data_IF_431972682497
#
_entry.id   IF_431972682497
#
_cell.length_a   1.000
_cell.length_b   1.000
_cell.length_c   1.000
_cell.angle_alpha   90.00
_cell.angle_beta   90.00
_cell.angle_gamma   90.00
#
_symmetry.space_group_name_H-M   'P 1'
#
loop_
_entity.id
_entity.type
_entity.pdbx_description
1 polymer ?
#
# COMPACT_ATOMS: atom_id res chain seq x y z
N UNK A 1 1.52 0.06 -26.03
CA UNK A 1 0.43 0.79 -26.66
C UNK A 1 -0.81 0.50 -25.72
N UNK A 2 -1.62 1.23 -25.10
CA UNK A 2 -2.60 0.76 -23.91
C UNK A 2 -3.76 0.00 -25.19
N UNK A 3 -4.74 -0.86 -24.38
CA UNK A 3 -5.28 -1.91 -25.78
C UNK A 3 -6.66 -2.54 -24.89
N UNK A 4 -6.58 -2.64 -24.15
CA UNK A 4 -7.58 -3.58 -23.50
C UNK A 4 -8.93 -2.78 -22.83
N UNK A 5 -9.99 -4.05 -23.62
CA UNK A 5 -11.03 -2.94 -22.80
C UNK A 5 -11.50 -2.63 -21.73
N UNK A 6 -10.76 -3.38 -20.69
CA UNK A 6 -10.76 -2.82 -18.99
C UNK A 6 -10.37 -1.78 -18.63
N UNK A 7 -9.18 -1.87 -19.18
CA UNK A 7 -8.57 -0.42 -19.39
C UNK A 7 -9.15 0.99 -19.60
N UNK A 8 -9.54 0.86 -20.79
CA UNK A 8 -10.56 2.16 -21.07
C UNK A 8 -12.08 2.37 -20.62
N UNK A 9 -12.55 1.38 -19.87
CA UNK A 9 -13.91 1.24 -18.81
C UNK A 9 -13.44 2.11 -17.72
N UNK A 10 -12.03 1.55 -16.98
CA UNK A 10 -11.66 2.09 -15.70
C UNK A 10 -11.37 3.76 -15.86
N UNK A 11 -10.60 3.97 -17.10
CA UNK A 11 -10.01 5.75 -17.63
C UNK A 11 -11.10 6.20 -17.81
N UNK A 12 -12.68 5.54 -18.06
CA UNK A 12 -13.49 6.56 -18.54
C UNK A 12 -14.49 6.45 -17.02
N UNK A 13 -13.78 5.71 -15.87
CA UNK A 13 -14.62 6.12 -14.66
C UNK A 13 -15.99 4.70 -14.68
N UNK A 14 -16.28 4.03 -15.74
CA UNK A 14 -16.73 3.18 -15.89
C UNK A 14 -16.90 1.82 -14.78
N UNK A 15 -18.27 1.98 -13.66
CA UNK A 15 -17.64 0.84 -13.00
C UNK A 15 -18.76 -0.19 -13.34
N UNK A 16 -19.77 -0.04 -13.74
CA UNK A 16 -20.77 -1.35 -14.85
C UNK A 16 -20.15 -1.86 -15.65
N UNK A 17 -19.54 -1.29 -16.63
CA UNK A 17 -19.08 -1.87 -17.86
C UNK A 17 -17.33 -2.31 -17.28
N UNK A 18 -16.67 -1.81 -16.30
CA UNK A 18 -15.53 -2.54 -15.45
C UNK A 18 -15.74 -4.15 -14.75
N UNK A 19 -17.09 -4.12 -13.75
CA UNK A 19 -17.92 -5.16 -13.65
C UNK A 19 -18.11 -6.53 -14.57
N UNK A 20 -18.58 -5.72 -15.70
CA UNK A 20 -19.45 -6.93 -16.39
C UNK A 20 -18.04 -7.36 -17.04
N UNK A 21 -16.64 -6.60 -17.70
CA UNK A 21 -15.60 -7.39 -18.01
C UNK A 21 -15.09 -8.47 -17.07
N UNK A 22 -14.63 -7.73 -15.89
CA UNK A 22 -14.10 -8.42 -15.11
C UNK A 22 -14.56 -10.16 -14.62
N UNK A 23 -16.39 -10.08 -14.85
CA UNK A 23 -17.30 -11.02 -14.56
C UNK A 23 -17.06 -12.01 -16.12
N UNK A 24 -16.93 -11.85 -16.43
CA UNK A 24 -15.93 -12.34 -18.82
C UNK A 24 -14.97 -12.66 -18.26
N UNK A 25 -14.20 -12.67 -17.17
CA UNK A 25 -12.69 -13.01 -16.69
C UNK A 25 -11.62 -11.89 -17.85
N UNK A 26 -11.68 -10.33 -17.76
CA UNK A 26 -10.89 -9.92 -18.28
C UNK A 26 -9.66 -10.11 -17.34
N UNK A 27 -8.20 -9.81 -17.81
CA UNK A 27 -7.12 -9.83 -17.14
C UNK A 27 -6.64 -8.28 -16.48
N UNK A 28 -6.41 -8.25 -15.48
CA UNK A 28 -5.89 -6.73 -15.08
C UNK A 28 -4.90 -6.51 -15.36
N UNK A 29 -4.05 -6.85 -15.81
CA UNK A 29 -2.53 -6.98 -15.91
C UNK A 29 -2.34 -6.86 -17.01
N UNK A 30 -3.14 -6.59 -18.19
CA UNK A 30 -2.64 -6.65 -19.68
C UNK A 30 -1.78 -5.50 -20.46
N UNK A 31 -2.33 -4.26 -19.87
CA UNK A 31 -1.47 -2.87 -20.42
C UNK A 31 -0.53 -2.67 -19.55
N UNK A 32 0.95 -1.79 -19.70
CA UNK A 32 1.80 -1.20 -19.37
C UNK A 32 1.43 -0.71 -18.19
N UNK A 33 0.48 0.37 -18.31
CA UNK A 33 0.17 1.52 -17.19
C UNK A 33 -1.41 0.00 -16.33
N UNK A 34 -1.06 -1.03 -15.36
CA UNK A 34 -2.26 -1.02 -15.37
C UNK A 34 -3.35 -0.73 -14.42
N UNK A 35 -4.53 -1.17 -14.86
CA UNK A 35 -5.94 -0.58 -14.61
C UNK A 35 -6.17 -0.14 -13.65
N UNK A 36 -5.54 -1.04 -11.88
CA UNK A 36 -5.43 -0.60 -10.91
C UNK A 36 -4.56 0.81 -10.65
N UNK A 37 -3.41 1.10 -10.77
CA UNK A 37 -2.74 2.42 -11.00
C UNK A 37 -3.67 3.65 -11.43
N UNK A 38 -4.35 3.51 -12.57
CA UNK A 38 -5.27 4.20 -13.27
C UNK A 38 -6.32 4.57 -12.27
N UNK A 39 -7.23 3.88 -11.78
CA UNK A 39 -8.15 4.03 -10.34
C UNK A 39 -7.54 5.10 -9.48
N UNK A 40 -6.64 3.99 -8.58
CA UNK A 40 -5.73 4.78 -7.34
C UNK A 40 -5.48 6.35 -7.98
N UNK A 41 -4.99 6.69 -9.36
CA UNK A 41 -4.64 7.88 -9.33
C UNK A 41 -5.71 8.94 -9.68
N UNK A 42 -6.87 8.06 -9.79
CA UNK A 42 -8.09 8.83 -10.06
C UNK A 42 -9.26 8.80 -9.18
N UNK A 43 -8.62 8.45 -7.97
CA UNK A 43 -9.34 8.33 -6.67
C UNK A 43 -10.85 7.60 -6.64
N UNK A 44 -10.71 6.66 -7.57
CA UNK A 44 -11.68 5.77 -7.54
C UNK A 44 -12.12 4.79 -6.76
N UNK A 45 -12.58 5.05 -5.26
CA UNK A 45 -12.44 3.90 -4.38
C UNK A 45 -13.40 2.83 -4.50
N UNK A 46 -14.72 2.69 -5.16
CA UNK A 46 -15.25 1.88 -6.24
C UNK A 46 -14.37 1.01 -7.31
N UNK A 47 -13.99 1.76 -8.08
CA UNK A 47 -12.91 0.40 -9.24
C UNK A 47 -12.01 -0.27 -8.67
N UNK A 48 -11.17 0.59 -7.43
CA UNK A 48 -10.25 0.15 -6.76
C UNK A 48 -10.44 -0.94 -6.31
N UNK A 49 -11.77 -1.16 -5.07
CA UNK A 49 -12.22 -2.14 -4.71
C UNK A 49 -12.38 -3.18 -5.37
N UNK A 50 -13.24 -3.22 -6.49
CA UNK A 50 -13.78 -3.68 -7.63
C UNK A 50 -12.36 -4.67 -8.34
N UNK A 51 -11.31 -4.00 -8.73
CA UNK A 51 -10.41 -4.53 -8.96
C UNK A 51 -9.38 -5.37 -8.23
N UNK A 52 -9.25 -5.02 -6.94
CA UNK A 52 -9.19 -6.06 -6.25
C UNK A 52 -9.58 -6.91 -5.59
N UNK A 53 -10.84 -7.01 -5.65
CA UNK A 53 -11.72 -8.20 -5.35
C UNK A 53 -11.52 -9.21 -6.82
N UNK A 54 -11.25 -8.62 -7.92
CA UNK A 54 -11.32 -9.35 -9.35
C UNK A 54 -9.53 -9.86 -9.01
N UNK A 55 -8.63 -9.49 -7.65
CA UNK A 55 -7.36 -10.16 -8.00
C UNK A 55 -6.30 -9.45 -8.63
N UNK A 56 -6.65 -8.07 -8.74
CA UNK A 56 -5.23 -7.02 -8.81
C UNK A 56 -4.67 -7.36 -8.01
N UNK A 57 -3.49 -6.82 -8.62
CA UNK A 57 -2.16 -6.81 -8.41
C UNK A 57 -1.84 -5.29 -7.23
N UNK A 58 -1.88 -5.38 -5.95
CA UNK A 58 -1.96 -4.38 -5.05
C UNK A 58 -0.19 -3.75 -5.36
N UNK A 59 0.80 -4.15 -5.15
CA UNK A 59 2.32 -4.41 -4.85
C UNK A 59 2.55 -4.13 -6.59
N UNK A 60 1.98 -3.28 -7.68
CA UNK A 60 2.12 -3.02 -8.95
C UNK A 60 3.72 -1.78 -9.00
N UNK A 61 4.44 -1.61 -10.07
CA UNK A 61 5.21 -0.63 -9.96
C UNK A 61 4.51 -0.39 -11.82
N UNK A 62 5.34 0.91 -11.99
CA UNK A 62 4.89 2.18 -13.24
C UNK A 62 6.23 2.77 -13.68
N UNK A 63 7.19 1.87 -14.00
CA UNK A 63 8.52 2.45 -14.33
C UNK A 63 8.89 3.57 -15.08
N UNK A 64 7.78 3.21 -16.01
CA UNK A 64 7.98 4.45 -17.33
C UNK A 64 7.75 6.06 -16.68
N UNK A 65 7.39 6.26 -15.68
CA UNK A 65 6.89 7.77 -14.99
C UNK A 65 7.61 7.64 -13.83
N UNK A 66 8.14 6.88 -12.89
CA UNK A 66 8.36 7.00 -11.88
C UNK A 66 8.88 5.35 -11.57
N UNK A 67 10.75 5.76 -11.65
CA UNK A 67 11.01 4.53 -11.15
C UNK A 67 11.47 4.54 -9.39
N UNK A 68 10.26 3.72 -8.76
CA UNK A 68 10.51 3.95 -7.15
C UNK A 68 11.02 2.25 -6.98
N UNK A 69 11.66 2.34 -5.84
CA UNK A 69 12.08 1.16 -4.82
C UNK A 69 10.27 0.50 -4.55
N UNK A 70 9.79 1.53 -3.94
CA UNK A 70 8.18 0.54 -3.14
C UNK A 70 7.24 0.59 -4.06
N UNK A 71 6.32 -0.11 -4.33
CA UNK A 71 5.60 -0.03 -5.34
C UNK A 71 4.35 1.63 -5.70
N UNK A 72 3.91 1.71 -6.76
CA UNK A 72 3.93 2.92 -7.21
C UNK A 72 2.87 3.36 -6.76
N UNK A 73 1.29 3.04 -6.18
CA UNK A 73 0.65 2.81 -6.19
C UNK A 73 -0.11 4.00 -4.57
N UNK A 74 1.05 3.87 -3.89
CA UNK A 74 1.87 4.86 -2.54
C UNK A 74 1.70 6.56 -3.40
N UNK A 75 2.72 6.98 -4.17
CA UNK A 75 2.77 8.04 -4.81
C UNK A 75 1.40 8.76 -5.08
N UNK A 76 0.17 8.29 -5.74
CA UNK A 76 -0.58 8.61 -5.74
C UNK A 76 -1.61 9.17 -4.59
N UNK A 77 -1.55 8.66 -3.56
CA UNK A 77 -2.82 8.54 -2.90
C UNK A 77 -2.40 9.21 -1.16
N UNK A 78 -1.21 9.63 -0.76
CA UNK A 78 -0.44 10.34 -0.13
C UNK A 78 -1.01 11.64 0.77
N UNK A 79 -2.18 12.08 -0.14
CA UNK A 79 -3.24 12.77 0.70
C UNK A 79 -4.41 12.56 0.73
N UNK A 80 -4.93 11.00 0.06
CA UNK A 80 -5.71 10.68 0.04
C UNK A 80 -5.80 9.38 1.39
N UNK A 81 -5.90 9.54 2.81
CA UNK A 81 -5.79 8.71 3.60
C UNK A 81 -6.56 7.64 3.64
N UNK A 82 -7.96 7.91 2.86
CA UNK A 82 -8.84 6.67 2.88
C UNK A 82 -8.58 5.89 1.75
N UNK A 83 -7.89 6.18 0.53
CA UNK A 83 -6.94 5.53 -0.83
C UNK A 83 -5.96 4.92 0.09
N UNK A 84 -5.09 5.27 0.60
CA UNK A 84 -4.18 4.71 1.59
C UNK A 84 -4.23 3.68 2.60
N UNK A 85 -5.50 3.49 3.13
CA UNK A 85 -5.81 2.79 4.21
C UNK A 85 -6.27 1.45 3.45
N UNK A 86 -7.25 1.56 2.37
CA UNK A 86 -8.06 0.61 0.92
C UNK A 86 -6.56 -0.06 0.71
N UNK A 87 -5.45 0.50 0.20
CA UNK A 87 -4.51 -0.20 -0.15
C UNK A 87 -4.05 -0.92 1.01
N UNK A 88 -3.39 -0.33 2.34
CA UNK A 88 -3.01 -0.70 3.06
C UNK A 88 -3.67 -2.32 3.94
N UNK A 89 -4.84 -2.29 3.81
CA UNK A 89 -5.84 -3.12 4.22
C UNK A 89 -5.64 -3.98 3.18
N UNK A 90 -5.82 -3.93 1.97
CA UNK A 90 -5.18 -5.00 0.75
C UNK A 90 -4.21 -5.58 0.51
N UNK A 91 -3.36 -5.37 1.13
CA UNK A 91 -1.75 -6.15 1.14
C UNK A 91 -0.33 -5.34 0.62
N UNK A 92 -0.58 -4.14 0.43
CA UNK A 92 0.43 -2.96 0.09
C UNK A 92 1.69 -3.61 1.02
N UNK A 93 2.38 -3.78 0.58
CA UNK A 93 4.15 -4.19 0.60
C UNK A 93 4.60 -2.77 1.55
N UNK A 94 3.98 -2.26 2.73
CA UNK A 94 4.93 -1.30 3.42
C UNK A 94 6.18 -1.33 3.83
N UNK A 95 6.71 -2.75 3.89
CA UNK A 95 8.25 -2.91 4.76
C UNK A 95 9.05 -2.12 3.44
N UNK A 96 8.36 -2.23 1.84
CA UNK A 96 9.10 -1.21 0.89
C UNK A 96 9.72 0.03 1.04
N UNK A 97 8.70 0.78 1.86
CA UNK A 97 8.54 2.19 2.08
C UNK A 97 9.94 2.41 3.44
N UNK A 98 10.20 1.45 3.66
CA UNK A 98 11.55 1.59 4.97
C UNK A 98 12.85 0.79 3.61
N UNK A 99 12.83 0.67 2.91
CA UNK A 99 14.02 0.37 1.83
C UNK A 99 14.20 1.69 1.22
N UNK A 100 15.81 2.11 1.37
CA UNK A 100 16.40 2.88 0.90
C UNK A 100 18.10 3.05 0.20
N UNK A 101 18.47 3.67 -0.36
CA UNK A 101 19.91 3.40 -0.90
C UNK A 101 20.75 4.33 -0.07
N UNK A 102 20.12 4.95 0.86
CA UNK A 102 20.66 6.05 1.87
C UNK A 102 22.10 5.41 2.65
N UNK A 103 22.61 4.20 2.70
CA UNK A 103 23.24 3.30 3.95
C UNK A 103 24.53 3.19 3.13
N UNK A 104 25.43 3.74 4.06
CA UNK A 104 26.23 3.29 4.18
C UNK A 104 27.21 1.94 3.77
N UNK A 105 28.29 1.59 3.02
CA UNK A 105 28.35 0.15 2.52
C UNK A 105 28.65 -0.86 3.71
N UNK A 106 28.20 -0.62 5.12
CA UNK A 106 28.24 -2.12 5.80
C UNK A 106 27.10 -2.48 5.97
N UNK A 107 26.76 -3.71 5.91
CA UNK A 107 25.24 -3.81 6.42
C UNK A 107 24.37 -4.03 5.00
N UNK A 108 24.97 -4.10 3.90
CA UNK A 108 24.05 -4.81 2.97
C UNK A 108 24.49 -6.28 2.83
N UNK A 109 23.76 -7.46 3.37
CA UNK A 109 24.28 -8.58 2.26
C UNK A 109 23.76 -8.59 0.76
N UNK A 110 25.12 -8.78 0.20
CA UNK A 110 25.12 -8.43 -1.31
C UNK A 110 23.82 -9.47 -2.13
N UNK A 111 23.72 -10.37 -1.16
CA UNK A 111 22.68 -12.00 -1.31
C UNK A 111 21.24 -10.89 -1.84
N UNK A 112 21.15 -9.94 -1.64
CA UNK A 112 19.31 -9.57 -1.24
C UNK A 112 19.31 -9.03 -2.70
N UNK A 113 20.60 -8.40 -3.34
CA UNK A 113 20.70 -8.01 -4.46
C UNK A 113 20.41 -8.63 -5.58
N UNK A 114 21.08 -9.62 -5.61
CA UNK A 114 21.67 -10.46 -6.88
C UNK A 114 20.25 -11.11 -7.48
N UNK A 115 19.53 -11.58 -6.76
CA UNK A 115 18.10 -12.49 -7.00
C UNK A 115 17.03 -11.75 -7.76
N UNK A 116 17.07 -10.00 -7.47
CA UNK A 116 16.12 -8.94 -8.33
C UNK A 116 16.08 -8.50 -9.11
N UNK A 117 17.92 -8.42 -9.74
CA UNK A 117 18.57 -7.99 -11.10
C UNK A 117 17.94 -9.28 -11.85
N UNK A 118 18.08 -10.09 -11.93
CA UNK A 118 18.33 -11.36 -12.78
C UNK A 118 17.03 -11.72 -13.87
N UNK A 119 15.71 -11.30 -13.35
CA UNK A 119 14.37 -11.08 -13.79
C UNK A 119 14.43 -9.81 -15.19
N UNK A 120 14.58 -8.98 -15.14
CA UNK A 120 14.13 -7.56 -15.99
C UNK A 120 15.31 -7.00 -16.70
N UNK A 121 15.94 -7.14 -17.36
CA UNK A 121 16.68 -6.49 -18.57
C UNK A 121 15.35 -6.52 -19.49
N UNK A 122 15.30 -4.72 -19.93
CA UNK A 122 15.38 -4.03 -21.12
C UNK A 122 15.56 -2.97 -20.68
N UNK A 123 16.22 -2.23 -21.21
CA UNK A 123 16.92 -0.54 -21.85
C UNK A 123 15.77 -0.05 -22.40
N UNK A 124 16.06 1.66 -22.33
CA UNK A 124 17.15 2.48 -22.33
C UNK A 124 16.83 3.76 -22.08
N UNK A 125 17.68 4.78 -21.71
CA UNK A 125 17.98 6.07 -21.58
C UNK A 125 17.94 6.79 -20.62
N UNK A 126 18.48 7.94 -19.34
CA UNK A 126 19.22 8.68 -18.76
C UNK A 126 18.91 8.03 -17.37
N UNK A 127 19.86 7.83 -16.57
CA UNK A 127 21.08 7.51 -15.42
C UNK A 127 19.91 6.16 -14.95
N UNK A 128 20.92 5.03 -15.28
CA UNK A 128 20.12 3.51 -15.24
C UNK A 128 20.25 2.76 -13.99
N UNK A 129 20.33 3.79 -12.69
CA UNK A 129 20.40 2.88 -11.12
C UNK A 129 19.42 3.91 -10.33
N UNK A 130 19.24 5.23 -10.39
CA UNK A 130 18.37 5.49 -9.15
C UNK A 130 17.15 5.26 -9.97
N UNK A 131 16.84 4.89 -8.46
CA UNK A 131 15.35 4.28 -8.08
C UNK A 131 15.02 5.49 -6.63
N UNK A 132 13.96 6.44 -6.86
CA UNK A 132 13.47 7.13 -5.40
C UNK A 132 13.17 6.40 -4.73
N UNK A 133 13.59 6.49 -3.35
CA UNK A 133 13.03 5.68 -2.14
C UNK A 133 12.17 6.56 -1.31
N UNK A 134 11.42 5.90 -0.74
CA UNK A 134 10.18 6.45 -0.31
C UNK A 134 10.60 7.79 0.81
N UNK A 135 11.84 8.00 1.46
CA UNK A 135 12.55 8.66 1.89
C UNK A 135 12.66 10.52 1.13
N UNK A 136 13.09 9.94 0.50
CA UNK A 136 13.37 10.90 -0.80
C UNK A 136 11.49 12.01 -1.33
N UNK A 137 10.60 10.66 -1.66
CA UNK A 137 9.82 11.39 -2.31
C UNK A 137 9.08 12.39 -1.03
N UNK A 138 9.03 11.51 0.13
CA UNK A 138 8.03 12.23 1.26
C UNK A 138 8.70 13.30 1.83
N UNK A 139 9.74 14.02 1.23
CA UNK A 139 10.70 14.92 1.68
C UNK A 139 10.20 16.07 0.86
N UNK A 140 9.96 16.11 -0.42
CA UNK A 140 9.69 16.65 -1.25
C UNK A 140 8.55 17.93 -0.32
N UNK A 141 8.98 19.08 -0.64
CA UNK A 141 8.12 20.19 -0.38
C UNK A 141 6.49 20.55 -1.08
N UNK A 142 6.54 19.58 -1.52
CA UNK A 142 5.00 19.37 -1.89
C UNK A 142 4.02 18.56 -0.95
N UNK A 143 5.11 17.77 -0.38
CA UNK A 143 4.09 16.18 0.32
C UNK A 143 4.68 16.38 1.94
N UNK A 144 5.95 16.63 2.15
CA UNK A 144 6.78 16.92 3.18
C UNK A 144 5.69 17.12 4.16
N UNK A 145 4.60 18.16 4.71
CA UNK A 145 3.49 18.35 5.25
C UNK A 145 2.51 17.12 5.72
N UNK A 146 2.89 16.13 4.98
CA UNK A 146 2.18 14.94 5.48
C UNK A 146 2.81 13.60 5.71
N UNK A 147 3.92 14.13 5.95
CA UNK A 147 5.17 13.13 6.26
C UNK A 147 4.55 12.44 7.46
N UNK A 148 4.48 13.07 8.58
CA UNK A 148 4.26 12.22 9.85
C UNK A 148 2.69 11.64 9.76
N UNK A 149 1.46 12.25 9.40
CA UNK A 149 0.42 11.26 9.46
C UNK A 149 0.93 10.63 8.28
N UNK A 150 1.17 10.50 7.14
CA UNK A 150 1.70 9.16 6.40
C UNK A 150 2.38 7.99 7.09
N UNK A 151 3.29 8.17 7.26
CA UNK A 151 4.40 7.37 8.23
C UNK A 151 3.51 6.88 9.28
N UNK A 152 3.06 7.48 10.24
CA UNK A 152 2.36 6.70 11.20
C UNK A 152 0.97 5.78 10.59
N UNK A 153 0.48 6.18 9.47
CA UNK A 153 -0.25 5.34 9.09
C UNK A 153 0.39 3.97 8.91
N UNK A 154 1.63 4.11 8.08
CA UNK A 154 2.39 3.04 7.69
C UNK A 154 3.03 2.21 8.71
N UNK A 155 3.15 2.66 10.09
CA UNK A 155 3.72 2.03 11.44
C UNK A 155 2.43 1.10 11.70
N UNK A 156 1.90 1.46 11.47
CA UNK A 156 0.01 0.41 11.83
C UNK A 156 0.51 -1.23 11.07
N UNK A 157 1.10 -1.29 10.01
CA UNK A 157 1.42 -2.17 9.41
C UNK A 157 2.96 -3.09 8.99
N UNK A 158 3.54 -2.44 10.20
CA UNK A 158 4.91 -2.79 9.81
C UNK A 158 5.15 -3.46 11.34
N UNK A 159 5.93 -4.92 11.40
CA UNK A 159 6.71 -5.15 12.47
C UNK A 159 7.72 -4.37 13.34
N UNK A 160 8.86 -4.14 12.46
CA UNK A 160 10.02 -3.33 12.94
C UNK A 160 10.33 -2.54 11.72
N UNK A 161 10.14 -1.55 12.17
CA UNK A 161 10.65 -0.05 10.98
C UNK A 161 12.13 0.31 10.94
N UNK A 162 12.55 -0.20 10.06
CA UNK A 162 13.99 0.87 9.73
C UNK A 162 13.87 1.93 9.41
N UNK A 163 13.63 3.06 9.94
CA UNK A 163 13.85 4.44 9.75
C UNK A 163 14.92 5.00 9.29
N UNK A 164 15.29 5.60 8.18
CA UNK A 164 16.91 6.14 7.92
C UNK A 164 16.82 7.28 8.28
N UNK A 165 18.02 7.68 8.88
CA UNK A 165 18.63 8.97 9.08
C UNK A 165 18.18 10.68 8.30
N UNK A 166 17.34 10.38 7.02
CA UNK A 166 17.19 11.04 6.27
C UNK A 166 15.40 11.01 6.84
N UNK A 167 14.62 10.41 6.22
CA UNK A 167 13.60 10.24 7.11
C UNK A 167 12.90 10.30 8.29
N UNK A 168 13.92 10.15 9.14
CA UNK A 168 13.85 10.67 10.87
C UNK A 168 14.06 12.07 10.65
N UNK A 169 14.87 12.88 10.19
CA UNK A 169 15.07 14.60 10.22
C UNK A 169 14.05 14.95 9.66
N UNK A 170 12.86 14.31 8.86
CA UNK A 170 11.98 15.01 8.34
C UNK A 170 10.47 14.63 9.31
N UNK A 171 10.63 13.59 10.15
CA UNK A 171 9.78 13.63 11.20
C UNK A 171 9.55 14.04 12.22
N UNK A 172 10.81 14.40 13.11
CA UNK A 172 10.75 15.26 13.70
C UNK A 172 10.51 16.43 14.08
N UNK A 173 10.04 17.00 12.61
CA UNK A 173 9.17 18.23 12.40
C UNK A 173 8.17 18.13 12.34
N UNK A 174 7.46 17.12 12.69
CA UNK A 174 6.06 16.79 11.85
C UNK A 174 5.22 16.99 13.65
N UNK A 175 4.18 17.14 13.38
CA UNK A 175 3.34 17.29 14.99
C UNK A 175 2.86 15.60 15.15
N UNK A 176 3.51 14.69 14.37
CA UNK A 176 2.88 13.43 14.83
C UNK A 176 4.36 12.91 15.36
N UNK A 177 5.33 13.46 15.50
CA UNK A 177 6.63 13.28 16.07
C UNK A 177 6.94 12.55 17.57
N UNK A 178 5.96 13.07 18.60
CA UNK A 178 5.95 12.44 19.78
C UNK A 178 4.95 10.86 19.78
N UNK A 179 4.07 11.03 18.63
CA UNK A 179 3.70 9.37 18.92
C UNK A 179 4.31 8.65 18.01
N UNK A 180 5.19 9.07 16.99
CA UNK A 180 6.25 8.29 16.11
C UNK A 180 7.49 7.87 16.92
N UNK A 181 7.66 9.05 17.97
CA UNK A 181 9.00 8.38 18.31
C UNK A 181 9.01 7.35 19.72
N UNK A 182 7.53 7.18 20.07
CA UNK A 182 7.06 6.49 21.44
C UNK A 182 6.89 5.19 20.50
N UNK A 183 6.34 5.26 19.27
CA UNK A 183 6.43 3.85 18.54
C UNK A 183 8.19 3.29 18.16
N UNK A 184 8.68 4.27 17.99
CA UNK A 184 10.43 3.50 17.38
C UNK A 184 10.97 3.38 18.55
N UNK A 185 10.86 3.79 19.75
CA UNK A 185 11.56 4.09 21.10
C UNK A 185 11.05 2.49 21.81
N UNK A 186 10.21 2.38 21.82
CA UNK A 186 9.61 1.60 22.74
C UNK A 186 9.29 -0.39 21.11
N UNK A 187 8.83 -1.40 22.66
CA UNK A 187 8.66 -2.45 21.77
C UNK A 187 7.07 -2.08 21.73
N UNK A 188 6.28 -2.85 20.25
CA UNK A 188 5.28 -2.63 20.34
C UNK A 188 4.27 -3.65 21.25
N UNK A 189 2.79 -3.67 21.40
CA UNK A 189 1.90 -4.22 22.18
C UNK A 189 2.27 -5.76 21.47
N UNK A 190 2.01 -6.80 22.29
CA UNK A 190 1.68 -7.99 21.31
C UNK A 190 0.53 -8.22 21.03
N UNK A 191 -0.51 -7.12 21.37
CA UNK A 191 -1.44 -7.14 20.62
C UNK A 191 -1.49 -6.55 19.26
N UNK A 192 -0.31 -5.90 18.91
CA UNK A 192 -0.32 -5.09 17.95
C UNK A 192 0.64 -6.41 17.03
N UNK A 193 1.37 -6.82 17.42
CA UNK A 193 2.42 -8.24 17.24
C UNK A 193 1.43 -9.07 16.44
N UNK A 194 0.60 -9.77 17.40
CA UNK A 194 -0.48 -10.72 16.70
C UNK A 194 -1.19 -10.08 16.07
N UNK A 195 -1.93 -8.75 16.08
CA UNK A 195 -2.70 -8.78 14.54
C UNK A 195 -1.89 -8.68 13.48
N UNK A 196 -0.80 -8.35 13.00
CA UNK A 196 0.24 -8.48 11.89
C UNK A 196 0.50 -9.44 11.74
N UNK A 197 0.98 -10.91 12.58
CA UNK A 197 1.57 -11.99 12.20
C UNK A 197 -0.12 -13.12 11.52
N UNK A 198 -1.69 -12.74 12.66
CA UNK A 198 -2.80 -13.15 11.96
C UNK A 198 -2.88 -12.91 10.65
N UNK A 199 -2.88 -11.60 10.57
CA UNK A 199 -2.84 -11.00 8.89
C UNK A 199 -2.28 -11.65 8.18
N UNK A 200 -0.56 -11.65 8.48
CA UNK A 200 0.18 -12.11 7.58
C UNK A 200 -0.51 -13.27 7.11
N UNK A 201 -0.88 -14.60 7.88
CA UNK A 201 -1.55 -15.90 7.74
C UNK A 201 -2.64 -15.99 7.34
N UNK A 202 -3.48 -15.35 7.27
CA UNK A 202 -4.97 -15.33 6.85
C UNK A 202 -5.20 -14.70 5.56
N UNK A 203 -3.68 -13.50 4.67
CA UNK A 203 -3.25 -12.97 4.14
C UNK A 203 -4.55 -12.13 3.89
N UNK A 204 -4.47 -10.77 2.74
CA UNK A 204 -5.49 -9.64 3.06
C UNK A 204 -6.54 -9.79 2.32
N UNK A 205 -7.04 -10.96 1.18
CA UNK A 205 -8.16 -11.55 0.34
C UNK A 205 -9.05 -11.94 1.32
N UNK A 206 -8.59 -13.45 2.09
CA UNK A 206 -9.42 -13.90 2.77
C UNK A 206 -9.95 -13.18 4.48
N UNK A 207 -9.17 -11.85 4.62
CA UNK A 207 -9.75 -11.16 5.51
C UNK A 207 -10.41 -9.77 5.26
N UNK A 208 -10.74 -10.02 3.36
CA UNK A 208 -11.69 -9.00 2.64
C UNK A 208 -12.65 -9.79 2.49
N UNK A 209 -12.74 -10.87 2.51
CA UNK A 209 -14.05 -12.02 2.37
C UNK A 209 -14.43 -11.99 3.32
N UNK A 210 -16.03 -11.38 2.86
CA UNK A 210 -17.24 -10.99 4.50
C UNK A 210 -17.60 -13.00 4.75
N UNK A 211 -17.35 -13.66 3.75
CA UNK A 211 -18.23 -15.04 4.23
C UNK A 211 -17.12 -15.65 4.83
N UNK A 212 -15.68 -15.48 4.42
CA UNK A 212 -14.49 -16.02 5.19
C UNK A 212 -14.83 -15.33 6.15
N UNK A 213 -14.66 -14.27 6.74
CA UNK A 213 -14.84 -13.64 7.83
C UNK A 213 -16.03 -13.70 9.14
N UNK A 214 -17.03 -14.45 8.18
CA UNK A 214 -18.16 -14.73 9.07
C UNK A 214 -18.09 -15.87 9.99
N UNK A 215 -17.37 -16.73 9.01
CA UNK A 215 -17.64 -18.16 9.09
C UNK A 215 -15.97 -18.78 10.62
N UNK A 216 -14.78 -17.52 10.64
CA UNK A 216 -14.05 -17.53 11.15
C UNK A 216 -14.36 -17.64 12.63
N UNK A 217 -13.88 -18.64 14.07
CA UNK A 217 -14.23 -18.20 15.21
C UNK A 217 -13.83 -17.25 15.71
N UNK A 218 -13.94 -15.92 15.82
CA UNK A 218 -13.19 -15.13 16.41
C UNK A 218 -14.42 -14.28 16.63
N UNK A 219 -13.99 -13.66 17.90
CA UNK A 219 -15.01 -12.72 18.91
C UNK A 219 -15.08 -11.40 17.89
N UNK A 220 -16.23 -10.63 17.55
CA UNK A 220 -16.15 -9.35 16.98
C UNK A 220 -15.21 -8.36 17.04
N UNK A 221 -15.25 -7.93 18.19
CA UNK A 221 -13.76 -7.21 18.33
C UNK A 221 -12.87 -7.83 17.96
N UNK A 222 -12.32 -8.93 17.88
CA UNK A 222 -11.08 -9.39 16.99
C UNK A 222 -11.10 -9.37 15.32
N UNK A 223 -12.09 -9.72 15.17
CA UNK A 223 -12.58 -9.60 13.84
C UNK A 223 -12.08 -7.77 13.37
N UNK A 224 -12.77 -6.78 14.07
CA UNK A 224 -12.73 -5.05 13.61
C UNK A 224 -11.62 -4.91 13.72
N UNK A 225 -10.63 -5.42 14.71
CA UNK A 225 -9.31 -5.25 15.02
C UNK A 225 -8.63 -5.82 13.88
N UNK A 226 -8.58 -6.96 13.48
CA UNK A 226 -8.12 -7.46 12.06
C UNK A 226 -8.19 -6.62 11.14
N UNK A 227 -9.32 -6.17 11.33
CA UNK A 227 -9.77 -5.44 9.81
C UNK A 227 -9.71 -3.85 9.71
N UNK A 228 -8.80 -3.13 10.75
CA UNK A 228 -8.97 -2.07 11.01
C UNK A 228 -9.90 -0.96 11.01
N UNK A 229 -10.97 -1.70 11.49
CA UNK A 229 -12.84 -0.80 11.04
C UNK A 229 -12.43 0.49 12.51
N UNK A 230 -11.65 0.27 13.64
CA UNK A 230 -11.85 1.20 14.40
C UNK A 230 -11.44 2.40 13.77
N UNK A 231 -10.70 2.87 12.25
CA UNK A 231 -9.81 3.75 11.59
C UNK A 231 -10.62 4.11 10.58
N UNK A 232 -11.82 3.17 10.77
CA UNK A 232 -13.58 3.90 9.77
C UNK A 232 -14.12 4.41 10.14
N UNK A 233 -13.94 6.00 10.60
CA UNK A 233 -14.88 6.94 11.16
C UNK A 233 -16.61 6.78 10.19
N UNK A 234 -17.00 6.05 9.48
CA UNK A 234 -18.02 6.32 9.22
C UNK A 234 -18.56 4.71 9.11
N UNK A 235 -18.90 3.94 10.82
CA UNK A 235 -18.53 2.44 10.52
C UNK A 235 -20.57 2.51 11.24
N UNK A 236 -20.57 3.59 11.59
CA UNK A 236 -22.19 3.88 13.26
C UNK A 236 -23.31 4.19 11.97
N UNK A 237 -23.96 2.75 11.94
CA UNK A 237 -25.09 2.52 11.58
C UNK A 237 -25.88 1.46 10.83
N UNK A 238 -25.24 0.05 11.54
CA UNK A 238 -26.17 -1.04 11.42
C UNK A 238 -26.19 -1.92 12.13
N UNK A 239 -27.34 -1.58 13.35
CA UNK A 239 -27.43 -2.64 14.13
C UNK A 239 -28.01 -1.58 15.12
N UNK A 240 -29.84 -1.15 14.70
CA UNK A 240 -30.80 -1.62 15.83
C UNK A 240 -31.83 -1.74 14.95
N UNK A 241 -32.32 -3.04 15.52
CA UNK A 241 -33.66 -3.68 15.20
C UNK A 241 -34.23 -3.63 16.62
N UNK A 242 -35.70 -2.52 16.21
CA UNK A 242 -36.65 -2.85 16.59
C UNK A 242 -37.97 -2.94 16.19
#
# INVERSE_FOLDING_TARGET
MRRSPLYFAVSNSDVTCTEMLLAAGAKTDLDPLRCFLVAVRAGRYELVRLLLSSGAEVNCYFRMISDTVFPTALQYCLRDHMMLRLLLNNGYDVDKCFLCNHGNGQDMDCDSWVDYHHNHRITLFYNQDYRASFCEIISLSSVVNLAGSVVQMLLDYVRHPRICPNLLRVLEKQKEWPDICDILDNPRSLQHQCRLVIRRQMTPRRLNDPEVMAAVPFPPTLKHYLTYREYNEYGGSAASHS
#
